data_IF_604525772220
#
_entry.id   IF_604525772220
#
_cell.length_a   1.000
_cell.length_b   1.000
_cell.length_c   1.000
_cell.angle_alpha   90.00
_cell.angle_beta   90.00
_cell.angle_gamma   90.00
#
_symmetry.space_group_name_H-M   'P 1'
#
loop_
_entity.id
_entity.type
_entity.pdbx_description
1 polymer ?
#
# COMPACT_ATOMS: atom_id res chain seq x y z
N UNK A 1 1.05 -30.12 45.52
CA UNK A 1 0.05 -28.79 45.59
C UNK A 1 0.33 -27.96 44.15
N UNK A 2 -0.04 -28.13 42.91
CA UNK A 2 0.43 -27.32 42.19
C UNK A 2 -0.65 -26.09 41.90
N UNK A 3 0.10 -25.35 42.53
CA UNK A 3 -0.93 -23.56 42.90
C UNK A 3 -0.54 -22.52 41.54
N UNK A 4 -1.12 -23.50 39.89
CA UNK A 4 -1.16 -22.36 39.19
C UNK A 4 -1.87 -21.27 39.29
N UNK A 5 -0.97 -20.06 40.19
CA UNK A 5 -1.56 -18.83 40.65
C UNK A 5 -1.72 -17.61 39.57
N UNK A 6 -1.11 -18.33 38.43
CA UNK A 6 -1.62 -17.58 36.84
C UNK A 6 -3.06 -17.17 36.46
N UNK A 7 -3.60 -18.20 36.54
CA UNK A 7 -4.65 -18.37 35.81
C UNK A 7 -5.75 -17.34 36.95
N UNK A 8 -5.60 -17.08 38.28
CA UNK A 8 -6.41 -16.08 38.82
C UNK A 8 -5.74 -14.72 38.61
N UNK A 9 -4.80 -14.06 38.07
CA UNK A 9 -4.32 -12.61 37.81
C UNK A 9 -5.38 -12.34 36.68
N UNK A 10 -6.26 -10.94 36.89
CA UNK A 10 -6.59 -10.21 35.52
C UNK A 10 -5.69 -10.18 34.86
N UNK A 11 -4.58 -10.04 34.79
CA UNK A 11 -3.88 -9.38 33.41
C UNK A 11 -3.05 -10.60 32.21
N UNK A 12 -3.99 -11.87 33.19
CA UNK A 12 -3.38 -13.12 32.46
C UNK A 12 -3.88 -13.06 30.56
N UNK A 13 -3.27 -13.01 30.04
CA UNK A 13 -4.01 -13.18 28.52
C UNK A 13 -4.59 -14.53 28.46
N UNK A 14 -4.22 -15.55 29.07
CA UNK A 14 -4.99 -17.10 28.57
C UNK A 14 -6.35 -17.25 29.70
N UNK A 15 -6.56 -15.79 30.09
CA UNK A 15 -8.10 -15.72 31.20
C UNK A 15 -9.12 -15.81 30.09
N UNK A 16 -10.14 -16.44 29.98
CA UNK A 16 -11.13 -17.02 29.22
C UNK A 16 -11.88 -15.43 29.14
N UNK A 17 -11.66 -14.48 30.17
CA UNK A 17 -12.59 -12.88 30.19
C UNK A 17 -11.50 -11.76 29.55
N UNK A 18 -9.70 -12.23 29.20
CA UNK A 18 -9.42 -11.37 28.67
C UNK A 18 -9.23 -11.89 27.37
N UNK A 19 -9.45 -12.49 26.40
CA UNK A 19 -9.77 -13.47 25.35
C UNK A 19 -11.01 -12.76 24.90
N UNK A 20 -11.72 -12.94 25.74
CA UNK A 20 -13.42 -12.18 25.30
C UNK A 20 -13.28 -10.78 24.94
N UNK A 21 -12.84 -9.98 25.64
CA UNK A 21 -12.32 -8.82 25.70
C UNK A 21 -11.32 -8.17 24.78
N UNK A 22 -10.65 -9.03 24.05
CA UNK A 22 -9.46 -8.84 23.11
C UNK A 22 -10.62 -9.27 21.68
N UNK A 23 -11.29 -10.49 21.60
CA UNK A 23 -12.46 -10.68 20.75
C UNK A 23 -13.07 -9.49 20.48
N UNK A 24 -14.15 -9.00 21.47
CA UNK A 24 -14.80 -7.79 21.33
C UNK A 24 -13.82 -6.48 20.76
N UNK A 25 -12.96 -6.06 21.21
CA UNK A 25 -12.25 -5.15 20.42
C UNK A 25 -11.70 -5.80 19.27
N UNK A 26 -11.43 -6.52 18.74
CA UNK A 26 -11.11 -7.26 17.29
C UNK A 26 -12.45 -6.81 16.70
N UNK A 27 -13.44 -7.67 17.21
CA UNK A 27 -14.86 -7.28 16.59
C UNK A 27 -15.15 -5.76 16.10
N UNK A 28 -15.13 -5.04 17.45
CA UNK A 28 -15.50 -4.01 16.81
C UNK A 28 -14.49 -3.22 15.94
N UNK A 29 -12.99 -3.49 15.89
CA UNK A 29 -12.35 -2.50 14.56
C UNK A 29 -12.45 -3.31 13.61
N UNK A 30 -13.05 -4.73 13.29
CA UNK A 30 -13.36 -5.27 11.92
C UNK A 30 -14.49 -4.59 11.58
N UNK A 31 -15.33 -4.44 12.56
CA UNK A 31 -17.08 -3.63 11.80
C UNK A 31 -16.91 -2.14 11.63
N UNK A 32 -15.54 -1.95 11.89
CA UNK A 32 -15.37 -0.53 11.57
C UNK A 32 -15.06 -0.22 10.19
N UNK A 33 -13.84 -1.28 10.26
CA UNK A 33 -13.24 -1.43 8.57
C UNK A 33 -14.45 -2.10 7.72
N UNK A 34 -15.14 -2.84 7.93
CA UNK A 34 -15.79 -3.18 6.69
C UNK A 34 -16.82 -1.83 6.41
N UNK A 35 -16.99 -1.59 7.42
CA UNK A 35 -17.90 -0.18 7.43
C UNK A 35 -17.56 0.95 6.29
N UNK A 36 -16.07 1.25 6.90
CA UNK A 36 -15.31 1.86 5.83
C UNK A 36 -15.30 0.96 4.36
N UNK A 37 -14.94 -0.10 4.21
CA UNK A 37 -15.01 -0.89 2.97
C UNK A 37 -16.03 -0.99 2.09
N UNK A 38 -17.43 -0.97 2.88
CA UNK A 38 -18.75 -0.51 2.11
C UNK A 38 -18.77 0.56 1.94
N UNK A 39 -18.44 1.87 2.52
CA UNK A 39 -18.40 3.08 2.32
C UNK A 39 -17.91 3.39 0.16
N UNK A 40 -16.48 2.91 0.72
CA UNK A 40 -15.74 2.58 -0.40
C UNK A 40 -16.29 1.98 -2.08
N UNK A 41 -16.60 0.83 -1.46
CA UNK A 41 -17.78 -0.50 -2.38
C UNK A 41 -18.81 0.78 -3.09
N UNK A 42 -19.46 1.09 -2.41
CA UNK A 42 -21.07 1.89 -2.93
C UNK A 42 -20.57 3.16 -3.36
N UNK A 43 -19.26 3.61 -3.04
CA UNK A 43 -18.79 4.82 -4.16
C UNK A 43 -18.73 4.62 -4.97
N UNK A 44 -17.96 3.53 -5.35
CA UNK A 44 -17.18 2.89 -6.55
C UNK A 44 -18.02 2.09 -7.67
N UNK A 45 -19.24 1.49 -6.84
CA UNK A 45 -20.86 1.38 -7.44
C UNK A 45 -21.49 2.26 -8.10
N UNK A 46 -21.46 3.26 -6.89
CA UNK A 46 -22.58 4.69 -7.38
C UNK A 46 -21.63 5.52 -8.87
N UNK A 47 -20.46 5.19 -8.55
CA UNK A 47 -19.36 5.57 -10.55
C UNK A 47 -20.16 4.69 -11.35
N UNK A 48 -19.68 3.52 -11.35
CA UNK A 48 -20.15 2.58 -12.35
C UNK A 48 -21.49 2.64 -12.75
N UNK A 49 -22.40 3.28 -12.06
CA UNK A 49 -24.10 2.96 -12.58
C UNK A 49 -24.14 4.47 -13.05
N UNK A 50 -23.57 5.47 -13.08
CA UNK A 50 -23.13 6.78 -13.36
C UNK A 50 -22.84 6.93 -14.63
N UNK A 51 -21.36 6.03 -14.76
CA UNK A 51 -20.94 5.70 -16.35
C UNK A 51 -22.50 4.87 -16.81
N UNK A 52 -22.41 4.02 -16.48
CA UNK A 52 -24.42 3.27 -17.85
C UNK A 52 -24.85 3.94 -17.54
N UNK A 53 -25.10 5.36 -16.54
CA UNK A 53 -26.35 6.27 -17.24
C UNK A 53 -26.19 7.01 -18.07
N UNK A 54 -24.86 7.26 -18.05
CA UNK A 54 -24.35 8.87 -19.00
C UNK A 54 -24.10 9.88 -18.63
N UNK A 55 -24.41 10.07 -17.64
CA UNK A 55 -23.96 10.88 -16.10
C UNK A 55 -22.37 11.16 -16.48
N UNK A 56 -21.83 12.43 -16.09
CA UNK A 56 -20.33 12.64 -15.76
C UNK A 56 -19.92 12.21 -14.25
N UNK A 57 -19.34 10.92 -14.01
CA UNK A 57 -18.94 10.13 -12.58
C UNK A 57 -18.33 11.13 -11.59
N UNK A 58 -18.59 11.20 -10.54
CA UNK A 58 -18.00 11.89 -9.09
C UNK A 58 -16.78 11.88 -9.46
N UNK A 59 -15.90 12.52 -8.88
CA UNK A 59 -14.74 12.96 -9.45
C UNK A 59 -14.06 11.23 -7.60
N UNK A 60 -13.13 10.61 -8.61
CA UNK A 60 -12.35 10.18 -7.64
C UNK A 60 -11.80 11.04 -6.50
N UNK A 61 -12.03 10.46 -5.21
CA UNK A 61 -11.67 11.23 -3.86
C UNK A 61 -10.02 10.27 -4.01
N UNK A 62 -8.72 11.35 -4.62
CA UNK A 62 -7.90 11.29 -4.53
C UNK A 62 -7.14 10.81 -3.13
N UNK A 63 -5.72 10.17 -3.17
CA UNK A 63 -5.24 9.81 -2.11
C UNK A 63 -5.32 11.16 -0.94
N UNK A 64 -6.17 11.59 -0.52
CA UNK A 64 -6.43 12.64 0.54
C UNK A 64 -6.55 11.44 1.80
N UNK A 65 -5.38 11.56 2.59
CA UNK A 65 -5.18 10.73 3.76
C UNK A 65 -6.04 9.71 4.64
N UNK A 66 -5.34 8.90 3.78
CA UNK A 66 -5.53 7.80 4.59
C UNK A 66 -4.95 8.31 5.79
N UNK A 67 -5.22 8.28 7.08
CA UNK A 67 -4.61 8.24 8.54
C UNK A 67 -3.39 7.73 8.13
N UNK A 68 -2.09 7.94 8.40
CA UNK A 68 -0.97 6.93 8.41
C UNK A 68 -0.93 6.45 9.67
N UNK A 69 -0.73 5.14 10.12
CA UNK A 69 -0.73 4.07 11.23
C UNK A 69 0.41 5.01 12.15
N UNK A 70 1.45 5.50 11.59
CA UNK A 70 2.17 6.21 12.36
C UNK A 70 2.07 7.79 12.15
N UNK A 71 1.32 8.41 12.03
CA UNK A 71 0.23 9.63 12.90
C UNK A 71 -0.04 9.26 13.70
N UNK A 72 0.90 9.73 14.94
CA UNK A 72 0.53 9.55 16.57
C UNK A 72 -0.70 10.53 16.39
N UNK A 73 -1.79 9.91 17.03
CA UNK A 73 -3.23 10.80 17.34
C UNK A 73 -2.63 12.01 17.73
N UNK A 74 -3.08 12.84 17.10
CA UNK A 74 -3.05 14.55 17.65
C UNK A 74 -2.70 14.72 19.14
N UNK A 75 -1.07 14.87 19.23
CA UNK A 75 -1.08 14.28 20.76
C UNK A 75 -2.24 15.70 21.23
N UNK A 76 -2.79 15.51 22.27
CA UNK A 76 -3.60 16.23 23.57
C UNK A 76 -3.19 17.07 23.82
N UNK A 77 -2.47 18.42 23.24
CA UNK A 77 -1.34 19.48 22.76
C UNK A 77 -1.83 19.53 25.02
N UNK A 78 -1.15 19.37 25.56
CA UNK A 78 -0.90 20.13 27.16
C UNK A 78 -0.15 21.14 26.47
N UNK A 79 0.03 22.04 25.65
CA UNK A 79 0.51 23.23 25.56
C UNK A 79 -0.42 24.30 25.24
N UNK A 80 -1.58 24.25 24.96
CA UNK A 80 -2.77 25.62 24.80
C UNK A 80 -3.64 25.77 25.78
N UNK A 81 -3.12 25.24 27.22
CA UNK A 81 -3.82 25.65 28.35
C UNK A 81 -3.85 27.31 28.46
N UNK A 82 -3.27 28.30 27.63
CA UNK A 82 -3.27 29.86 27.73
C UNK A 82 -4.35 30.73 26.88
N UNK A 83 -5.04 30.06 26.00
CA UNK A 83 -6.33 30.70 25.54
C UNK A 83 -7.64 30.02 25.70
N UNK A 84 -8.19 30.64 26.80
CA UNK A 84 -9.39 30.28 27.17
C UNK A 84 -10.69 30.51 26.27
N UNK A 85 -11.11 28.94 26.70
CA UNK A 85 -12.23 28.37 25.93
C UNK A 85 -13.49 29.50 25.56
N UNK A 86 -13.52 30.08 24.02
CA UNK A 86 -14.60 31.60 23.86
C UNK A 86 -16.06 30.69 24.66
N UNK A 87 -16.50 31.53 25.47
CA UNK A 87 -17.82 30.64 25.88
C UNK A 87 -18.90 31.45 25.19
N UNK A 88 -20.45 31.18 25.06
CA UNK A 88 -21.30 31.84 24.54
C UNK A 88 -21.88 33.20 25.25
N UNK A 89 -21.79 33.99 24.44
CA UNK A 89 -22.67 35.44 24.61
C UNK A 89 -24.21 35.30 25.18
N UNK A 90 -24.56 36.05 25.96
CA UNK A 90 -26.23 35.74 26.19
C UNK A 90 -26.93 36.28 25.19
N UNK A 91 -27.51 35.62 24.88
CA UNK A 91 -28.50 35.27 23.42
C UNK A 91 -27.95 35.49 22.10
N UNK A 92 -26.79 34.59 21.66
CA UNK A 92 -26.36 34.07 20.76
C UNK A 92 -26.41 32.83 20.50
N UNK A 93 -27.64 32.10 19.51
CA UNK A 93 -27.83 31.10 19.02
C UNK A 93 -26.57 30.07 18.54
N UNK A 94 -26.92 28.69 18.40
CA UNK A 94 -25.41 27.58 18.52
C UNK A 94 -24.84 28.06 16.93
N UNK A 95 -25.62 28.09 16.15
CA UNK A 95 -25.11 28.49 14.57
C UNK A 95 -23.63 29.54 14.88
N UNK A 96 -24.69 30.70 15.86
CA UNK A 96 -23.99 32.41 15.16
C UNK A 96 -22.62 32.10 16.20
N UNK A 97 -22.67 31.31 17.73
CA UNK A 97 -21.35 31.14 18.26
C UNK A 97 -20.51 30.67 17.59
N UNK A 98 -20.97 29.53 17.16
CA UNK A 98 -19.81 28.39 15.78
C UNK A 98 -19.18 29.58 14.55
N UNK A 99 -20.10 30.10 13.98
CA UNK A 99 -20.00 31.32 13.23
C UNK A 99 -18.50 32.27 13.40
N UNK A 100 -18.88 32.70 15.11
CA UNK A 100 -17.74 33.94 15.55
C UNK A 100 -16.59 32.81 16.06
N UNK A 101 -16.76 31.61 16.42
CA UNK A 101 -15.61 30.72 16.57
C UNK A 101 -14.56 30.31 15.67
N UNK A 102 -14.96 30.28 14.32
CA UNK A 102 -14.50 30.03 13.11
C UNK A 102 -14.28 30.86 12.38
N UNK A 103 -15.41 32.33 12.17
CA UNK A 103 -14.17 33.42 11.85
C UNK A 103 -12.77 33.89 12.46
N UNK A 104 -12.90 33.35 13.91
CA UNK A 104 -11.41 34.03 14.54
C UNK A 104 -10.25 32.93 14.84
N UNK A 105 -10.83 32.10 14.19
CA UNK A 105 -9.86 30.78 13.81
C UNK A 105 -9.36 30.72 12.01
N UNK A 106 -10.03 31.08 11.47
CA UNK A 106 -9.78 31.51 10.12
C UNK A 106 -9.57 33.23 9.74
N UNK A 107 -9.36 33.60 10.56
CA UNK A 107 -8.47 34.82 10.87
C UNK A 107 -6.98 34.76 11.13
N UNK A 108 -6.00 34.71 10.09
CA UNK A 108 -4.62 34.30 10.62
C UNK A 108 -4.09 35.92 10.26
N UNK A 109 -3.75 36.01 11.36
CA UNK A 109 -3.37 37.71 11.63
C UNK A 109 -3.17 38.51 10.31
N UNK A 110 -3.76 39.14 10.08
CA UNK A 110 -3.93 40.39 8.97
C UNK A 110 -2.66 40.82 9.55
N UNK A 111 -1.39 40.94 8.37
CA UNK A 111 0.02 42.25 8.61
C UNK A 111 -0.26 43.52 9.18
N UNK A 112 0.18 43.95 10.12
CA UNK A 112 -0.07 45.85 9.96
C UNK A 112 0.31 46.24 8.59
N UNK A 113 -0.51 46.85 7.79
CA UNK A 113 -0.31 47.61 6.97
C UNK A 113 1.06 48.20 7.17
N UNK A 114 2.41 48.40 6.70
CA UNK A 114 3.39 49.41 7.09
C UNK A 114 4.63 49.15 6.09
N UNK A 115 4.78 48.38 4.79
CA UNK A 115 6.24 48.61 4.30
C UNK A 115 6.35 49.51 3.54
N UNK A 116 7.46 50.43 3.63
CA UNK A 116 8.11 51.78 2.73
C UNK A 116 8.22 51.45 1.74
N UNK A 117 8.08 52.00 0.82
CA UNK A 117 8.66 51.63 -1.00
C UNK A 117 9.84 51.18 -1.22
N UNK A 118 10.22 50.52 -1.99
CA UNK A 118 11.55 49.81 -2.50
C UNK A 118 12.38 51.29 -2.75
N UNK A 119 13.14 51.63 -2.09
CA UNK A 119 14.24 52.54 -2.98
C UNK A 119 15.10 51.87 -4.35
N UNK A 120 14.85 52.61 -4.56
CA UNK A 120 15.48 52.55 -6.34
C UNK A 120 16.84 52.19 -6.55
N UNK A 121 17.68 51.74 -5.68
CA UNK A 121 18.88 51.50 -5.93
C UNK A 121 19.52 50.31 -5.28
N UNK A 122 19.70 49.01 -7.09
CA UNK A 122 20.18 47.85 -6.50
C UNK A 122 21.91 47.75 -6.50
N UNK A 123 22.53 48.64 -5.49
CA UNK A 123 23.54 48.61 -5.10
C UNK A 123 23.51 48.06 -3.97
N UNK A 124 24.69 47.17 -4.44
CA UNK A 124 24.72 46.27 -2.54
C UNK A 124 25.50 47.09 -1.32
N UNK A 125 24.67 47.40 -0.67
CA UNK A 125 25.63 48.05 0.67
C UNK A 125 26.80 48.04 1.39
N UNK A 126 27.72 46.72 0.92
CA UNK A 126 28.96 46.69 1.28
C UNK A 126 29.66 46.23 -0.26
N UNK A 127 30.57 47.34 -0.11
CA UNK A 127 31.18 47.05 -1.33
C UNK A 127 32.04 45.40 -1.43
N UNK A 128 32.62 45.25 -2.88
CA UNK A 128 33.38 43.57 -2.70
C UNK A 128 34.72 43.85 -1.94
N UNK A 129 34.85 44.33 -1.17
CA UNK A 129 36.23 44.36 -0.13
C UNK A 129 35.78 44.22 1.61
N UNK A 130 34.30 44.48 1.60
CA UNK A 130 33.90 44.31 2.43
C UNK A 130 33.25 45.50 3.47
N UNK A 131 33.77 46.39 3.08
CA UNK A 131 33.33 48.24 3.54
C UNK A 131 31.68 48.52 3.19
N UNK A 132 31.17 49.39 4.18
CA UNK A 132 30.36 50.07 4.01
C UNK A 132 30.24 50.93 2.81
N UNK A 133 29.64 51.18 1.69
CA UNK A 133 29.61 52.28 0.81
C UNK A 133 28.46 53.37 1.00
N UNK A 134 28.78 54.14 1.78
CA UNK A 134 27.94 55.70 1.75
C UNK A 134 27.32 56.27 0.93
N UNK A 135 28.50 56.06 0.13
CA UNK A 135 28.29 56.60 -2.00
C UNK A 135 28.11 55.66 -3.05
N UNK A 136 27.28 56.44 -3.80
CA UNK A 136 27.30 55.30 -4.95
C UNK A 136 28.55 55.47 -5.41
N UNK A 137 29.25 54.23 -5.65
CA UNK A 137 30.38 53.73 -6.41
C UNK A 137 29.75 53.62 -8.27
N UNK A 138 30.54 54.60 -8.94
CA UNK A 138 30.32 54.59 -10.02
C UNK A 138 30.52 53.53 -10.78
N UNK A 139 29.37 52.53 -11.59
CA UNK A 139 29.46 51.10 -12.34
C UNK A 139 30.73 50.76 -12.61
N UNK A 140 31.53 49.31 -12.08
CA UNK A 140 32.44 48.99 -12.54
C UNK A 140 32.11 48.31 -14.05
N UNK A 141 33.30 48.74 -15.22
CA UNK A 141 33.00 47.95 -16.37
C UNK A 141 32.95 46.13 -16.21
N UNK A 142 31.76 45.92 -17.12
CA UNK A 142 32.14 44.34 -17.03
C UNK A 142 33.61 43.66 -17.00
N UNK A 143 33.66 43.19 -15.89
CA UNK A 143 34.98 42.43 -16.11
C UNK A 143 34.47 41.24 -17.13
N UNK A 144 35.88 40.94 -17.99
CA UNK A 144 35.53 39.87 -19.33
C UNK A 144 35.10 38.19 -19.11
N UNK A 145 34.22 37.30 -19.44
CA UNK A 145 33.93 36.48 -18.36
C UNK A 145 36.06 35.44 -18.66
N UNK A 146 36.23 34.83 -17.74
CA UNK A 146 37.40 34.32 -18.01
C UNK A 146 36.80 32.99 -18.57
N UNK A 147 37.64 32.25 -19.40
CA UNK A 147 37.55 31.16 -20.35
C UNK A 147 37.09 29.98 -19.43
N UNK A 148 37.76 29.95 -17.82
CA UNK A 148 37.17 28.69 -17.71
C UNK A 148 35.48 28.57 -16.77
N UNK A 149 35.23 30.47 -16.59
CA UNK A 149 33.84 30.08 -16.04
C UNK A 149 32.66 29.74 -17.14
N UNK A 150 33.02 30.30 -18.56
CA UNK A 150 32.15 29.23 -19.31
C UNK A 150 32.04 27.84 -19.25
N UNK A 151 33.33 27.18 -19.21
CA UNK A 151 33.39 25.71 -19.15
C UNK A 151 32.70 25.27 -17.85
N UNK A 152 32.72 25.73 -17.06
CA UNK A 152 31.96 25.54 -15.57
C UNK A 152 30.36 25.83 -15.87
N UNK A 153 30.10 26.69 -15.92
CA UNK A 153 28.36 27.06 -16.93
C UNK A 153 28.07 25.96 -17.84
N UNK A 154 28.83 25.38 -18.91
CA UNK A 154 28.63 24.33 -19.54
C UNK A 154 28.52 22.95 -19.19
N UNK A 155 29.48 22.79 -18.39
CA UNK A 155 29.70 21.67 -17.50
C UNK A 155 28.03 21.12 -16.43
N UNK A 156 28.06 22.46 -16.17
CA UNK A 156 26.57 22.69 -14.58
C UNK A 156 25.15 22.44 -15.75
N UNK A 157 25.43 23.16 -17.20
CA UNK A 157 23.90 23.01 -17.81
C UNK A 157 24.05 21.31 -18.41
N UNK A 158 24.76 20.87 -18.63
CA UNK A 158 25.03 19.65 -18.99
C UNK A 158 24.49 18.54 -18.17
N UNK A 159 24.99 18.88 -16.71
CA UNK A 159 24.74 17.85 -15.14
C UNK A 159 23.27 18.16 -15.23
N UNK A 160 22.58 19.54 -15.20
CA UNK A 160 21.05 19.37 -15.43
C UNK A 160 20.12 19.07 -16.08
N UNK A 161 20.69 19.42 -17.47
CA UNK A 161 20.27 18.40 -18.77
C UNK A 161 19.84 16.74 -18.38
N UNK A 162 21.45 16.32 -17.82
CA UNK A 162 20.98 14.97 -17.45
C UNK A 162 20.28 14.50 -16.50
N UNK A 163 20.38 15.06 -15.26
CA UNK A 163 19.33 15.32 -14.48
C UNK A 163 17.79 14.92 -14.38
N UNK A 164 17.32 15.34 -15.68
CA UNK A 164 15.54 15.59 -16.36
C UNK A 164 15.72 14.21 -17.64
N UNK A 165 16.73 14.17 -18.28
CA UNK A 165 16.92 13.26 -18.85
C UNK A 165 16.85 11.34 -18.72
N UNK A 166 15.79 10.25 -19.10
CA UNK A 166 15.53 9.41 -18.50
C UNK A 166 17.16 8.99 -19.04
N UNK A 167 18.17 8.57 -18.21
CA UNK A 167 19.99 8.04 -18.62
C UNK A 167 19.28 6.41 -18.91
N UNK A 168 18.99 6.36 -20.55
CA UNK A 168 19.01 4.84 -20.68
C UNK A 168 20.28 4.97 -21.83
N UNK A 169 20.88 5.72 -22.01
CA UNK A 169 22.50 5.74 -23.21
C UNK A 169 23.32 6.11 -22.37
N UNK A 170 23.52 6.60 -20.94
CA UNK A 170 24.80 7.04 -19.69
C UNK A 170 25.28 5.74 -19.21
N UNK A 171 24.55 4.80 -19.10
CA UNK A 171 24.89 3.79 -18.06
C UNK A 171 25.74 2.71 -18.50
N UNK A 172 26.47 3.05 -20.10
CA UNK A 172 27.41 2.40 -20.46
C UNK A 172 28.67 3.01 -20.11
N UNK A 173 28.76 3.52 -19.46
CA UNK A 173 30.34 4.15 -18.76
C UNK A 173 31.40 5.05 -19.78
N UNK A 174 32.10 5.36 -19.40
CA UNK A 174 32.79 6.43 -20.52
C UNK A 174 33.87 5.73 -21.11
N UNK A 175 34.05 4.32 -21.22
CA UNK A 175 34.60 3.78 -22.38
C UNK A 175 33.92 2.75 -22.87
N UNK A 176 32.39 2.62 -23.13
CA UNK A 176 31.47 1.75 -23.86
C UNK A 176 31.72 0.40 -23.75
N UNK A 177 32.77 -0.27 -22.58
CA UNK A 177 33.30 -1.87 -22.61
C UNK A 177 32.18 -2.54 -21.92
N UNK A 178 31.17 -1.63 -21.54
CA UNK A 178 29.86 -2.81 -20.86
C UNK A 178 28.59 -3.55 -21.90
N UNK A 179 28.86 -2.52 -23.33
CA UNK A 179 28.35 -2.43 -25.19
C UNK A 179 29.38 -3.70 -25.66
N UNK A 180 30.56 -3.73 -26.04
CA UNK A 180 31.16 -3.97 -26.96
C UNK A 180 32.37 -5.22 -26.37
N UNK A 181 32.42 -5.39 -25.13
CA UNK A 181 33.36 -6.85 -24.51
C UNK A 181 32.87 -8.03 -24.07
N UNK A 182 30.98 -7.60 -23.96
CA UNK A 182 30.32 -8.79 -23.30
C UNK A 182 29.16 -8.80 -23.63
N UNK A 183 28.44 -8.27 -24.55
CA UNK A 183 27.29 -7.27 -24.59
C UNK A 183 26.40 -7.13 -23.36
N UNK A 184 24.63 -6.86 -23.90
CA UNK A 184 24.38 -7.25 -22.64
C UNK A 184 24.08 -8.35 -22.49
N UNK A 185 23.35 -8.44 -21.11
CA UNK A 185 22.76 -10.42 -20.66
C UNK A 185 22.01 -11.05 -21.72
N UNK A 186 20.97 -10.14 -22.64
CA UNK A 186 19.80 -10.42 -23.58
C UNK A 186 20.57 -10.78 -24.63
N UNK A 187 21.80 -10.67 -25.24
CA UNK A 187 22.61 -10.48 -26.34
C UNK A 187 23.46 -11.57 -26.15
N UNK A 188 23.21 -12.56 -25.90
CA UNK A 188 23.99 -14.01 -25.86
C UNK A 188 23.13 -14.61 -27.84
N UNK A 189 24.29 -14.23 -28.55
CA UNK A 189 23.89 -14.84 -29.62
C UNK A 189 23.62 -16.38 -29.54
N UNK A 190 22.56 -16.79 -30.21
CA UNK A 190 23.42 -18.35 -30.28
C UNK A 190 23.01 -19.56 -29.53
N UNK A 191 21.65 -19.87 -29.50
CA UNK A 191 21.10 -21.03 -29.38
C UNK A 191 21.49 -22.48 -28.32
N UNK A 192 22.78 -22.27 -27.98
CA UNK A 192 22.53 -22.86 -26.84
C UNK A 192 22.84 -22.60 -25.44
N UNK A 193 20.99 -22.83 -24.79
CA UNK A 193 20.73 -22.86 -23.33
C UNK A 193 21.02 -24.21 -23.12
N UNK A 194 22.78 -24.69 -22.68
CA UNK A 194 23.43 -25.15 -21.80
C UNK A 194 22.57 -24.95 -20.35
N UNK A 195 22.20 -25.75 -19.82
CA UNK A 195 21.41 -26.06 -19.16
C UNK A 195 22.57 -25.44 -17.31
N UNK A 196 23.60 -24.82 -17.52
CA UNK A 196 24.44 -23.88 -16.77
C UNK A 196 24.04 -22.49 -17.15
N UNK A 197 22.95 -22.13 -16.96
CA UNK A 197 22.93 -20.35 -16.31
C UNK A 197 24.49 -20.12 -15.30
N UNK A 198 25.75 -19.03 -15.89
CA UNK A 198 26.46 -19.00 -14.83
C UNK A 198 25.82 -18.34 -13.65
N UNK A 199 25.17 -18.81 -12.98
CA UNK A 199 24.72 -18.08 -11.97
C UNK A 199 23.77 -18.53 -10.61
N UNK A 200 22.97 -19.65 -11.11
CA UNK A 200 22.44 -20.70 -9.88
C UNK A 200 23.68 -21.64 -9.60
N UNK A 201 24.68 -20.61 -8.91
CA UNK A 201 25.12 -21.41 -7.73
C UNK A 201 24.12 -22.68 -7.00
N UNK A 202 24.53 -23.89 -6.61
CA UNK A 202 23.82 -24.65 -5.48
C UNK A 202 24.40 -24.16 -3.63
N UNK A 203 25.02 -23.25 -3.93
CA UNK A 203 25.39 -22.69 -3.12
C UNK A 203 24.50 -21.77 -2.14
N UNK A 204 24.34 -21.78 -0.87
CA UNK A 204 23.70 -20.91 -0.05
C UNK A 204 24.07 -19.58 0.03
N UNK A 205 23.55 -18.66 0.45
CA UNK A 205 24.41 -17.01 0.85
C UNK A 205 26.04 -17.20 1.65
N UNK A 206 25.62 -18.33 2.45
CA UNK A 206 27.40 -18.80 2.67
C UNK A 206 28.01 -19.81 1.95
N UNK A 207 27.82 -19.64 0.91
CA UNK A 207 29.08 -20.40 0.12
C UNK A 207 28.85 -22.09 0.49
N UNK A 208 27.96 -22.71 1.46
CA UNK A 208 27.45 -23.96 1.36
C UNK A 208 26.79 -25.04 0.49
N UNK A 209 26.43 -25.65 0.34
CA UNK A 209 25.66 -26.58 -0.67
C UNK A 209 24.44 -26.67 -0.25
N UNK A 210 23.21 -26.27 -0.79
CA UNK A 210 22.16 -26.30 -0.13
C UNK A 210 21.46 -27.49 -1.24
N UNK A 211 21.10 -28.60 -1.25
CA UNK A 211 20.52 -29.56 -2.12
C UNK A 211 19.73 -28.71 -2.15
N UNK A 212 18.31 -28.53 -1.42
CA UNK A 212 17.14 -28.01 -2.05
C UNK A 212 16.61 -26.66 -2.74
N UNK A 213 17.97 -26.15 -2.85
CA UNK A 213 17.59 -24.77 -3.21
C UNK A 213 16.83 -24.93 -4.35
N UNK A 214 17.44 -25.77 -5.59
CA UNK A 214 16.51 -26.01 -6.48
C UNK A 214 14.99 -26.19 -6.44
N UNK A 215 14.41 -27.32 -5.81
CA UNK A 215 13.40 -27.75 -5.20
C UNK A 215 12.46 -26.08 -4.73
N UNK A 216 13.08 -25.28 -3.89
CA UNK A 216 12.21 -24.44 -3.41
C UNK A 216 12.29 -23.16 -4.22
N UNK A 217 13.38 -23.16 -5.34
CA UNK A 217 12.79 -22.02 -6.24
C UNK A 217 11.72 -22.45 -7.37
N UNK A 218 11.98 -23.81 -7.86
CA UNK A 218 11.04 -24.18 -8.52
C UNK A 218 9.74 -23.91 -8.17
N UNK A 219 9.12 -24.14 -7.02
CA UNK A 219 7.66 -24.08 -6.24
C UNK A 219 7.78 -22.51 -6.02
N UNK A 220 8.68 -21.71 -5.35
CA UNK A 220 8.77 -20.28 -5.57
C UNK A 220 8.34 -19.62 -6.76
N UNK A 221 8.90 -20.12 -8.53
CA UNK A 221 8.40 -20.21 -9.60
C UNK A 221 6.79 -20.40 -9.42
N UNK A 222 6.23 -21.69 -8.99
CA UNK A 222 5.20 -22.16 -9.55
C UNK A 222 4.35 -21.11 -8.29
N UNK A 223 4.77 -20.97 -7.67
CA UNK A 223 3.88 -20.06 -6.56
C UNK A 223 3.31 -18.85 -6.77
N UNK A 224 4.54 -17.84 -7.30
CA UNK A 224 4.37 -16.42 -8.24
C UNK A 224 3.65 -16.45 -9.47
N UNK A 225 3.65 -17.99 -10.18
CA UNK A 225 2.44 -17.64 -11.42
C UNK A 225 1.26 -18.06 -11.33
N UNK A 226 0.60 -16.82 -11.70
CA UNK A 226 -0.98 -17.08 -11.31
C UNK A 226 -1.69 -17.87 -12.21
N UNK A 227 -1.24 -18.22 -12.86
CA UNK A 227 -2.16 -19.19 -13.88
C UNK A 227 -1.70 -21.07 -13.06
N UNK A 228 -0.44 -21.35 -12.17
CA UNK A 228 -0.22 -21.95 -11.99
C UNK A 228 -1.34 -22.42 -10.32
N UNK A 229 -1.44 -21.29 -9.95
CA UNK A 229 -2.55 -20.96 -8.98
C UNK A 229 -3.84 -21.30 -9.53
N UNK A 230 -4.27 -20.70 -10.39
CA UNK A 230 -5.68 -20.97 -11.23
C UNK A 230 -5.98 -22.53 -11.53
N UNK A 231 -4.91 -23.55 -12.28
CA UNK A 231 -4.57 -24.61 -12.76
C UNK A 231 -4.63 -25.69 -11.31
N UNK A 232 -4.02 -25.49 -10.22
CA UNK A 232 -4.20 -26.00 -9.04
C UNK A 232 -5.81 -26.01 -8.41
N UNK A 233 -6.18 -24.60 -8.11
CA UNK A 233 -7.84 -24.48 -8.00
C UNK A 233 -8.50 -25.31 -8.76
N UNK A 234 -8.84 -25.11 -10.01
CA UNK A 234 -9.33 -26.16 -10.61
C UNK A 234 -9.41 -27.40 -10.76
N UNK A 235 -8.39 -28.20 -10.50
CA UNK A 235 -7.83 -29.75 -10.11
C UNK A 235 -8.50 -29.70 -8.79
N UNK A 236 -8.33 -28.92 -7.58
CA UNK A 236 -9.22 -29.23 -6.15
C UNK A 236 -10.72 -29.09 -6.65
N UNK A 237 -11.36 -28.09 -7.32
CA UNK A 237 -12.50 -28.48 -8.15
C UNK A 237 -13.05 -29.36 -8.74
N UNK A 238 -12.62 -30.48 -9.52
CA UNK A 238 -12.40 -31.33 -10.03
C UNK A 238 -12.49 -32.83 -9.02
N UNK A 239 -11.86 -32.27 -8.02
CA UNK A 239 -11.73 -33.72 -7.28
C UNK A 239 -12.43 -33.70 -5.90
N UNK A 240 -13.13 -32.60 -5.75
CA UNK A 240 -14.59 -32.37 -4.99
C UNK A 240 -15.24 -32.96 -5.70
N UNK A 241 -15.57 -32.21 -6.97
CA UNK A 241 -16.69 -32.80 -7.60
C UNK A 241 -17.15 -34.04 -8.17
N UNK A 242 -15.65 -35.03 -8.39
CA UNK A 242 -15.72 -36.96 -8.10
C UNK A 242 -15.72 -37.15 -6.79
N UNK A 243 -15.68 -36.06 -5.83
CA UNK A 243 -16.00 -36.86 -4.04
C UNK A 243 -17.39 -36.90 -3.88
N UNK A 244 -17.98 -35.90 -4.70
CA UNK A 244 -19.36 -35.11 -4.10
C UNK A 244 -20.23 -36.58 -5.59
N UNK A 245 -19.89 -36.89 -6.76
CA UNK A 245 -20.12 -37.52 -7.28
C UNK A 245 -20.09 -39.10 -6.80
N UNK A 246 -19.05 -40.01 -6.16
CA UNK A 246 -19.01 -41.43 -5.70
C UNK A 246 -19.96 -41.26 -4.06
N UNK A 247 -20.41 -39.94 -3.63
CA UNK A 247 -21.06 -40.33 -2.47
C UNK A 247 -22.59 -40.13 -2.54
N UNK A 248 -22.77 -39.33 -3.97
CA UNK A 248 -23.99 -39.44 -4.55
C UNK A 248 -24.56 -41.01 -5.08
N UNK A 249 -23.12 -41.25 -5.61
CA UNK A 249 -23.65 -42.96 -6.08
C UNK A 249 -23.28 -43.99 -5.11
N UNK A 250 -22.86 -43.94 -4.08
CA UNK A 250 -22.91 -44.75 -2.50
C UNK A 250 -24.30 -44.66 -2.12
N UNK A 251 -24.91 -43.47 -1.70
CA UNK A 251 -26.20 -43.13 -1.35
C UNK A 251 -27.33 -43.95 -2.22
N UNK A 252 -27.16 -43.42 -3.58
CA UNK A 252 -28.11 -43.85 -4.54
C UNK A 252 -27.78 -45.73 -4.67
N UNK A 253 -27.03 -46.29 -4.22
CA UNK A 253 -26.90 -47.78 -3.97
C UNK A 253 -27.61 -48.34 -2.64
N UNK A 254 -27.25 -47.60 -1.76
CA UNK A 254 -28.03 -47.92 -0.39
C UNK A 254 -29.20 -47.04 -0.26
N UNK A 255 -29.78 -46.51 -1.11
CA UNK A 255 -31.00 -46.26 -1.36
C UNK A 255 -31.39 -48.01 -1.81
N UNK A 256 -31.26 -48.21 -3.04
CA UNK A 256 -31.58 -49.01 -3.79
C UNK A 256 -31.30 -50.38 -3.35
N UNK A 257 -30.52 -50.62 -2.14
CA UNK A 257 -30.45 -51.95 -1.55
C UNK A 257 -31.55 -51.64 -0.32
N UNK A 258 -31.86 -50.62 0.01
CA UNK A 258 -33.07 -50.28 1.08
C UNK A 258 -34.47 -50.59 0.43
N UNK A 259 -34.58 -50.48 -0.67
CA UNK A 259 -35.68 -50.83 -1.86
C UNK A 259 -35.73 -51.82 -2.24
N UNK A 260 -34.59 -52.75 -2.41
CA UNK A 260 -34.62 -54.14 -2.90
C UNK A 260 -34.81 -54.92 -1.43
N UNK A 261 -34.52 -54.42 -0.50
CA UNK A 261 -34.45 -55.15 0.75
C UNK A 261 -36.20 -55.02 1.22
N UNK A 262 -36.68 -54.09 1.25
CA UNK A 262 -38.54 -53.50 1.71
C UNK A 262 -39.14 -54.66 0.74
N UNK A 263 -39.13 -54.51 -0.68
CA UNK A 263 -39.15 -55.33 -1.58
C UNK A 263 -39.52 -56.77 -1.35
N UNK A 264 -38.22 -57.08 -0.57
CA UNK A 264 -38.15 -58.48 -0.39
C UNK A 264 -39.32 -58.92 0.60
N UNK A 265 -39.28 -58.01 1.38
CA UNK A 265 -39.99 -58.07 2.95
C UNK A 265 -41.29 -58.14 2.75
N UNK A 266 -42.09 -57.00 1.34
CA UNK A 266 -43.48 -57.06 1.11
C UNK A 266 -43.32 -58.82 0.48
N UNK A 267 -43.03 -58.86 -0.11
CA UNK A 267 -43.35 -60.18 -0.69
C UNK A 267 -43.18 -61.89 -0.12
N UNK A 268 -42.47 -61.62 1.38
CA UNK A 268 -42.42 -62.42 2.52
C UNK A 268 -43.89 -62.34 2.76
N UNK A 269 -44.32 -60.75 3.23
CA UNK A 269 -45.63 -60.99 4.06
C UNK A 269 -46.84 -61.21 3.23
N UNK A 270 -47.01 -60.82 2.17
CA UNK A 270 -47.95 -61.34 0.97
C UNK A 270 -47.96 -62.90 1.01
N UNK A 271 -47.06 -63.92 1.03
CA UNK A 271 -46.66 -64.90 0.65
C UNK A 271 -47.60 -65.77 2.41
N UNK A 272 -47.30 -65.31 3.63
CA UNK A 272 -47.63 -65.37 4.84
C UNK A 272 -49.16 -65.50 4.96
N UNK A 273 -49.55 -63.93 4.51
CA UNK A 273 -51.02 -63.55 4.02
C UNK A 273 -52.15 -64.54 3.44
N UNK A 274 -51.46 -65.06 2.35
CA UNK A 274 -51.71 -66.61 1.60
C UNK A 274 -52.06 -67.61 2.48
N UNK A 275 -51.11 -67.66 3.00
CA UNK A 275 -51.44 -68.73 3.75
C UNK A 275 -51.71 -69.08 4.91
N UNK A 276 -52.14 -68.24 5.60
CA UNK A 276 -53.33 -68.04 6.47
C UNK A 276 -54.53 -67.80 6.75
#
# INVERSE_FOLDING_TARGET
MPLHLLGKKSWNVYNAANIARVRRDEAAAQAREEADEQRMQEADAARRLAILRGEIPPPLQGPSSQPSPDALPPSRGHHDERAGRKRKRHGEDDTDFEMRVARSRASPHAPPASKPAPSSSSAPLVDSRGHIALFSAPPQPPREPHPEAAREAARKDRELKDQYQMRLVNAAGRDGAGLTDGGPWYASAEGEVSAAAPGVTDKNVWGRDDPGRRDRAAARMGASDPLALMQKGARMVRELEKGRRREVEEREREMGEMEREERRERKRERRREERA
#
